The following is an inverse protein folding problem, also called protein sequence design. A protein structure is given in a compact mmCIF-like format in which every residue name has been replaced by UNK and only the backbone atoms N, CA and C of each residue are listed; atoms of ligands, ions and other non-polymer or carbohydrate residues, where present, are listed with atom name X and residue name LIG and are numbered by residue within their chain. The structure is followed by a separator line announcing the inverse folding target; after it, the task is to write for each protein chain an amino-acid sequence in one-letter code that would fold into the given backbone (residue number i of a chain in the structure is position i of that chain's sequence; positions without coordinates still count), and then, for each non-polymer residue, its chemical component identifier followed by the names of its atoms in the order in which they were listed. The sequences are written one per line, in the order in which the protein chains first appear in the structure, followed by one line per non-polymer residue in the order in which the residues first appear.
data_IF_188230175816
#
_entry.id   IF_188230175816
#
_cell.length_a   1.000
_cell.length_b   1.000
_cell.length_c   1.000
_cell.angle_alpha   90.00
_cell.angle_beta   90.00
_cell.angle_gamma   90.00
#
_symmetry.space_group_name_H-M   'P 1'
#
loop_
_entity.id
_entity.type
_entity.pdbx_description
1 polymer ?
#
# COMPACT_ATOMS: atom_id res chain seq x y z
N UNK A 1 2.87 1.22 -10.46
CA UNK A 1 2.00 1.00 -9.14
C UNK A 1 0.72 2.74 -9.05
N UNK A 2 -0.26 2.33 -8.97
CA UNK A 2 -0.83 3.98 -8.65
C UNK A 2 -1.51 3.95 -7.38
N UNK A 3 -0.98 5.33 -6.74
CA UNK A 3 -1.46 5.58 -5.46
C UNK A 3 -2.92 6.10 -5.60
N UNK A 4 -3.40 6.12 -5.18
CA UNK A 4 -4.85 6.70 -5.43
C UNK A 4 -5.57 6.98 -4.12
N UNK A 5 -6.64 7.79 -4.00
CA UNK A 5 -7.73 8.01 -2.75
C UNK A 5 -8.25 6.76 -2.57
N UNK A 6 -8.42 6.60 -1.22
CA UNK A 6 -8.28 5.36 -0.73
C UNK A 6 -7.29 4.06 -0.49
N UNK A 7 -6.08 4.35 -1.18
CA UNK A 7 -5.10 3.57 -0.78
C UNK A 7 -4.26 3.43 0.24
N UNK A 8 -4.01 2.46 0.68
CA UNK A 8 -3.65 2.08 1.93
C UNK A 8 -1.71 2.29 1.54
N UNK A 9 -0.71 3.09 2.22
CA UNK A 9 0.37 3.20 2.07
C UNK A 9 1.22 3.04 3.87
N UNK A 10 2.40 2.52 3.23
CA UNK A 10 3.29 2.98 4.02
C UNK A 10 4.35 3.76 3.67
N UNK A 11 4.68 5.24 4.43
CA UNK A 11 5.32 5.75 3.93
C UNK A 11 6.79 6.29 4.76
N UNK A 12 7.77 6.50 5.03
CA UNK A 12 9.12 7.48 5.69
C UNK A 12 9.76 8.76 4.80
N UNK A 13 9.18 9.39 6.14
CA UNK A 13 9.06 10.97 6.31
C UNK A 13 10.88 11.05 6.35
N UNK A 14 11.43 12.48 6.03
CA UNK A 14 12.43 12.86 6.47
C UNK A 14 13.42 13.18 7.67
N UNK A 15 12.41 12.66 8.78
CA UNK A 15 12.59 12.63 10.02
C UNK A 15 12.69 11.11 10.57
N UNK A 16 12.44 10.14 9.30
CA UNK A 16 12.83 8.86 10.02
C UNK A 16 11.42 8.29 10.37
N UNK A 17 10.55 9.04 10.43
CA UNK A 17 9.42 7.87 10.83
C UNK A 17 8.72 7.03 10.11
N UNK A 18 7.46 6.28 10.01
CA UNK A 18 7.33 5.13 9.44
C UNK A 18 5.65 5.25 9.72
N UNK A 19 5.35 5.68 8.93
CA UNK A 19 3.52 6.16 8.75
C UNK A 19 2.99 5.02 7.86
N UNK A 20 1.93 4.48 8.38
CA UNK A 20 0.62 3.58 8.16
C UNK A 20 -0.47 4.05 7.75
N UNK A 21 -0.89 4.30 6.59
CA UNK A 21 -2.40 4.58 6.71
C UNK A 21 -3.29 4.98 5.23
N UNK A 22 -4.59 4.85 5.16
CA UNK A 22 -4.87 5.28 4.16
C UNK A 22 -5.80 6.62 3.76
N UNK A 23 -5.12 6.93 2.49
CA UNK A 23 -4.91 8.06 1.39
C UNK A 23 -6.92 8.43 1.99
N UNK A 24 -7.02 9.42 2.50
CA UNK A 24 -8.19 9.90 2.35
C UNK A 24 -8.77 10.99 1.20
N UNK A 25 -7.13 12.08 0.69
CA UNK A 25 -7.36 12.76 -0.06
C UNK A 25 -5.83 13.33 -0.62
N UNK A 26 -6.16 13.45 -1.47
CA UNK A 26 -5.00 14.57 -1.94
C UNK A 26 -4.94 15.97 -2.63
N UNK A 27 -4.22 16.93 -2.20
CA UNK A 27 -4.43 17.96 -1.98
C UNK A 27 -3.40 18.78 -3.16
N UNK A 28 -3.54 19.59 -3.88
CA UNK A 28 -2.93 20.55 -4.43
C UNK A 28 -2.68 21.81 -4.11
N UNK A 29 -1.36 22.08 -3.55
CA UNK A 29 -1.13 23.90 -3.05
C UNK A 29 0.24 24.32 -3.64
N UNK A 30 0.34 25.61 -3.94
CA UNK A 30 1.01 26.40 -4.11
C UNK A 30 0.85 27.06 -5.65
N UNK A 31 1.91 27.86 -6.13
CA UNK A 31 2.13 28.61 -7.35
C UNK A 31 2.33 27.89 -8.65
N UNK A 32 2.50 28.50 -10.00
CA UNK A 32 2.58 27.59 -11.00
C UNK A 32 4.07 26.86 -11.52
N UNK A 33 4.84 27.29 -10.46
CA UNK A 33 6.25 27.20 -10.11
C UNK A 33 6.57 26.25 -9.18
N UNK A 34 5.87 25.85 -8.38
CA UNK A 34 6.26 25.67 -6.97
C UNK A 34 4.70 24.72 -6.50
N UNK A 35 4.39 23.77 -7.10
CA UNK A 35 2.92 22.90 -6.77
C UNK A 35 3.87 21.83 -6.00
N UNK A 36 3.21 21.57 -4.35
CA UNK A 36 3.30 20.86 -3.36
C UNK A 36 2.12 19.80 -3.46
N UNK A 37 2.11 18.25 -3.31
CA UNK A 37 0.64 17.59 -3.11
C UNK A 37 0.85 17.09 -1.63
N UNK A 38 -0.24 17.33 -0.86
CA UNK A 38 0.14 17.17 0.75
C UNK A 38 -1.15 15.82 0.25
N UNK A 39 -0.96 15.19 1.13
CA UNK A 39 -1.22 13.70 1.53
C UNK A 39 -2.29 13.58 2.42
N UNK A 40 -3.46 13.57 2.78
CA UNK A 40 -4.63 13.41 3.95
C UNK A 40 -4.73 11.70 4.30
N UNK A 41 -4.13 11.35 5.58
CA UNK A 41 -4.16 9.87 5.64
C UNK A 41 -4.95 9.86 7.02
N UNK A 42 -5.73 8.63 7.04
CA UNK A 42 -6.20 7.97 8.43
C UNK A 42 -4.83 7.23 8.73
N UNK A 43 -4.60 7.00 9.89
CA UNK A 43 -3.67 6.50 10.47
C UNK A 43 -4.05 5.34 11.08
N UNK A 44 -3.06 4.58 10.60
CA UNK A 44 -3.22 3.10 11.77
C UNK A 44 -2.02 3.16 12.39
N UNK A 45 -2.42 3.26 13.39
CA UNK A 45 -1.42 3.42 14.88
C UNK A 45 -0.50 1.91 15.40
N UNK A 46 -1.72 0.65 15.23
CA UNK A 46 -0.63 -0.72 15.25
C UNK A 46 0.75 -0.59 14.18
N UNK A 47 0.60 -0.44 12.91
CA UNK A 47 1.90 0.12 11.57
C UNK A 47 2.70 1.37 11.61
N UNK A 48 2.17 2.07 12.66
CA UNK A 48 2.67 3.80 12.72
C UNK A 48 3.78 3.46 13.61
N UNK A 49 5.27 4.46 13.66
CA UNK A 49 5.97 4.84 14.58
C UNK A 49 6.28 6.27 15.43
N UNK A 50 5.85 6.66 16.30
CA UNK A 50 5.86 8.12 17.08
C UNK A 50 4.63 8.59 16.33
N UNK A 51 4.10 8.11 15.95
CA UNK A 51 2.46 8.69 15.77
C UNK A 51 1.57 8.94 16.69
N UNK A 52 0.93 10.42 17.09
CA UNK A 52 -0.28 10.83 17.88
C UNK A 52 -1.46 11.33 17.11
N UNK A 53 -1.35 11.03 16.51
CA UNK A 53 -2.55 11.36 15.76
C UNK A 53 -3.61 10.12 14.76
N UNK A 54 -4.86 10.55 14.81
CA UNK A 54 -6.25 9.70 14.26
C UNK A 54 -5.73 10.01 12.43
N UNK A 55 -5.16 10.98 11.84
CA UNK A 55 -5.67 11.78 10.75
C UNK A 55 -4.36 12.95 10.53
N UNK A 56 -3.20 12.90 9.64
CA UNK A 56 -2.19 13.56 9.18
C UNK A 56 -2.24 14.00 7.95
N UNK A 57 -1.63 15.50 7.78
CA UNK A 57 -1.85 15.65 6.68
C UNK A 57 0.20 16.11 6.29
N UNK A 58 0.49 15.67 5.42
CA UNK A 58 2.31 15.17 4.92
C UNK A 58 2.27 15.60 3.74
N UNK A 59 3.50 16.37 3.69
CA UNK A 59 3.90 17.16 2.05
C UNK A 59 4.81 16.28 1.39
N UNK A 60 4.61 16.06 0.21
CA UNK A 60 4.93 14.75 -0.71
C UNK A 60 6.63 15.40 -0.55
N UNK A 61 7.04 16.40 -0.41
CA UNK A 61 7.87 16.88 -0.04
C UNK A 61 9.12 16.17 1.39
N UNK A 62 8.27 15.80 2.06
CA UNK A 62 8.65 15.23 3.49
C UNK A 62 8.80 13.94 3.30
N UNK A 63 8.08 13.20 2.51
CA UNK A 63 8.00 11.74 1.97
C UNK A 63 9.56 11.27 1.18
N UNK A 64 10.22 10.40 2.19
CA UNK A 64 11.50 9.92 1.50
C UNK A 64 10.61 8.49 0.42
N UNK A 65 10.36 7.91 0.82
CA UNK A 65 9.80 6.38 0.54
C UNK A 65 7.84 6.45 0.08
N UNK A 66 7.25 5.96 -0.17
CA UNK A 66 6.22 5.41 0.04
C UNK A 66 5.97 4.18 -1.00
N UNK A 67 5.32 3.27 -0.66
CA UNK A 67 4.54 1.93 -1.18
C UNK A 67 3.33 1.64 -0.55
N UNK A 68 2.56 1.02 -1.75
CA UNK A 68 0.95 0.39 -1.40
C UNK A 68 1.15 -0.84 -0.62
N UNK A 69 0.34 -0.41 0.34
CA UNK A 69 0.13 -2.19 1.62
C UNK A 69 -1.40 -2.64 1.44
N UNK A 70 -0.65 -3.63 1.04
CA UNK A 70 -2.31 -4.81 0.81
C UNK A 70 -3.12 -5.15 1.88
N UNK A 71 -3.83 -4.78 2.90
CA UNK A 71 -4.90 -5.49 3.89
C UNK A 71 -4.80 -6.90 3.94
N UNK A 72 -5.20 -7.59 5.12
CA UNK A 72 -5.70 -8.91 4.48
C UNK A 72 -7.19 -8.76 4.06
N UNK A 73 -7.66 -9.72 3.55
CA UNK A 73 -8.78 -9.94 2.58
C UNK A 73 -8.52 -9.49 1.35
N UNK A 74 -7.34 -8.92 0.88
CA UNK A 74 -7.16 -8.22 -0.65
C UNK A 74 -7.13 -9.53 -1.50
N UNK A 75 -7.52 -9.29 -2.62
CA UNK A 75 -7.80 -10.22 -3.99
C UNK A 75 -6.41 -9.79 -4.68
N UNK A 76 -5.44 -11.00 -4.78
CA UNK A 76 -4.41 -10.59 -6.06
C UNK A 76 -4.16 -11.42 -6.98
N UNK A 77 -3.49 -10.99 -7.56
CA UNK A 77 -3.00 -12.26 -9.09
C UNK A 77 -1.98 -12.28 -9.11
N UNK A 78 -1.16 -13.61 -9.30
CA UNK A 78 0.30 -13.74 -9.08
C UNK A 78 0.68 -13.06 -10.56
N UNK A 79 2.16 -12.33 -10.81
CA UNK A 79 2.49 -12.23 -12.32
C UNK A 79 3.04 -13.06 -12.39
N UNK A 80 3.79 -14.07 -11.72
CA UNK A 80 4.99 -15.25 -11.87
C UNK A 80 4.49 -16.67 -10.90
N UNK A 81 5.46 -17.61 -11.56
CA UNK A 81 5.02 -18.33 -10.50
C UNK A 81 6.29 -18.25 -9.32
N UNK A 82 5.78 -18.93 -8.17
CA UNK A 82 6.32 -19.08 -7.30
C UNK A 82 6.22 -20.60 -6.61
N UNK A 83 7.34 -21.13 -5.65
CA UNK A 83 7.07 -21.75 -4.82
C UNK A 83 5.73 -22.72 -5.58
N UNK A 84 4.87 -23.04 -4.82
CA UNK A 84 3.45 -23.40 -4.32
C UNK A 84 2.53 -22.81 -5.17
N UNK A 85 2.36 -21.41 -6.17
CA UNK A 85 1.50 -20.79 -6.67
C UNK A 85 2.13 -20.45 -8.22
N UNK A 86 1.14 -20.27 -9.44
CA UNK A 86 1.23 -20.25 -10.44
C UNK A 86 1.14 -18.97 -11.15
N UNK A 87 1.58 -18.67 -12.29
CA UNK A 87 1.67 -17.04 -12.71
C UNK A 87 0.11 -17.51 -13.08
N UNK A 88 -0.71 -16.29 -12.54
CA UNK A 88 -1.78 -15.98 -12.90
C UNK A 88 -3.22 -16.63 -11.97
N UNK A 89 -2.42 -17.46 -10.99
CA UNK A 89 -3.16 -17.80 -9.99
C UNK A 89 -3.58 -17.22 -9.33
N UNK A 90 -5.30 -16.96 -8.85
CA UNK A 90 -5.23 -15.83 -7.75
C UNK A 90 -5.34 -16.17 -6.27
N UNK A 91 -5.03 -15.40 -5.54
CA UNK A 91 -4.93 -15.39 -4.17
C UNK A 91 -5.77 -14.28 -2.97
N UNK A 92 -5.74 -14.81 -2.01
CA UNK A 92 -5.92 -13.49 -0.60
C UNK A 92 -4.97 -13.34 0.13
N UNK A 93 -4.58 -12.03 0.34
CA UNK A 93 -3.57 -11.80 1.49
C UNK A 93 -4.36 -11.84 3.24
N UNK A 94 -3.64 -12.99 3.81
CA UNK A 94 -4.18 -13.11 5.02
C UNK A 94 -3.64 -12.37 5.89
N UNK A 95 -1.63 -11.87 5.60
CA UNK A 95 -1.19 -11.35 6.79
C UNK A 95 -0.42 -10.69 6.16
N UNK A 96 0.35 -9.10 6.36
CA UNK A 96 1.26 -8.05 5.97
C UNK A 96 2.33 -9.11 7.42
N UNK A 97 3.45 -8.91 7.18
CA UNK A 97 4.46 -9.47 7.41
C UNK A 97 5.49 -8.66 7.69
N UNK A 98 6.51 -7.83 6.84
CA UNK A 98 6.98 -6.77 7.53
C UNK A 98 6.30 -5.35 7.75
N UNK A 99 6.21 -5.43 8.89
CA UNK A 99 5.38 -3.85 9.47
C UNK A 99 6.80 -3.33 9.76
N UNK A 100 6.61 -1.40 9.72
CA UNK A 100 7.45 -1.23 9.83
C UNK A 100 8.90 -0.61 9.17
N UNK A 101 8.39 -1.74 7.86
CA UNK A 101 10.04 -1.29 6.74
C UNK A 101 9.58 -0.99 5.19
N UNK A 102 9.89 -0.58 4.30
CA UNK A 102 10.02 -0.44 3.06
C UNK A 102 11.19 -1.15 2.66
N UNK A 103 10.32 -0.62 1.15
CA UNK A 103 10.77 -1.29 0.17
C UNK A 103 9.86 -3.03 -0.06
N UNK A 104 10.78 -4.47 -0.20
CA UNK A 104 9.70 -5.69 -0.70
C UNK A 104 9.12 -5.71 0.37
N UNK A 105 7.32 -5.72 0.86
CA UNK A 105 6.84 -6.07 1.21
C UNK A 105 6.42 -7.97 1.52
N UNK A 106 6.67 -8.41 2.40
CA UNK A 106 6.58 -9.53 2.58
C UNK A 106 5.10 -9.96 2.76
N UNK A 107 4.12 -10.57 2.33
CA UNK A 107 2.73 -11.10 2.35
C UNK A 107 2.37 -12.79 2.60
N UNK A 108 1.82 -13.46 3.59
CA UNK A 108 1.37 -14.28 3.29
C UNK A 108 -0.15 -14.30 2.62
N UNK A 109 -0.18 -14.76 1.49
CA UNK A 109 -0.81 -14.89 0.53
C UNK A 109 -1.59 -16.86 0.96
N UNK A 110 -2.81 -16.55 0.41
CA UNK A 110 -3.62 -18.29 0.23
C UNK A 110 -4.02 -18.24 -0.78
N UNK A 111 -4.33 -19.82 -1.43
CA UNK A 111 -4.91 -19.66 -2.63
C UNK A 111 -6.44 -19.55 -2.68
N UNK A 112 -7.07 -19.24 -2.97
CA UNK A 112 -8.15 -19.05 -3.48
C UNK A 112 -8.41 -20.61 -3.59
N UNK A 113 -8.22 -21.18 -5.21
CA UNK A 113 -8.47 -22.38 -5.54
C UNK A 113 -7.95 -23.87 -4.54
N UNK A 114 -7.28 -23.40 -3.82
CA UNK A 114 -6.45 -24.32 -2.44
C UNK A 114 -6.46 -23.99 -1.30
N UNK A 115 -7.29 -23.17 -0.59
CA UNK A 115 -7.45 -22.72 0.93
C UNK A 115 -6.38 -23.23 1.85
N UNK A 116 -6.02 -24.32 1.48
CA UNK A 116 -5.24 -25.49 2.55
C UNK A 116 -3.34 -24.52 2.60
N UNK A 117 -3.43 -24.05 1.09
CA UNK A 117 -1.93 -23.74 0.39
C UNK A 117 -1.76 -21.91 0.61
N UNK A 118 -1.14 -22.12 1.14
CA UNK A 118 0.06 -20.82 1.97
C UNK A 118 1.35 -20.50 1.71
N UNK A 119 1.58 -19.71 1.18
CA UNK A 119 3.22 -18.87 0.94
C UNK A 119 3.31 -17.87 1.44
N UNK A 120 4.27 -17.16 1.74
CA UNK A 120 4.98 -15.80 2.08
C UNK A 120 5.69 -15.11 0.75
N UNK A 121 4.72 -13.80 -0.01
CA UNK A 121 5.38 -14.08 -1.25
C UNK A 121 6.10 -12.03 -0.95
N UNK A 122 6.69 -11.71 -1.22
CA UNK A 122 6.88 -10.74 -1.94
C UNK A 122 6.23 -9.73 -2.92
N UNK A 123 5.83 -8.47 -2.54
CA UNK A 123 5.08 -7.60 -3.23
C UNK A 123 5.34 -7.37 -4.98
N UNK A 124 6.33 -7.91 -4.62
CA UNK A 124 6.88 -7.53 -6.41
C UNK A 124 5.80 -8.62 -7.34
N UNK A 125 6.02 -9.89 -6.62
CA UNK A 125 5.21 -10.98 -7.12
C UNK A 125 3.81 -10.95 -7.91
N UNK A 126 3.19 -10.01 -7.53
CA UNK A 126 1.77 -9.94 -8.00
C UNK A 126 1.05 -8.61 -7.69
N UNK A 127 -0.13 -8.47 -8.15
CA UNK A 127 -0.58 -6.67 -8.31
C UNK A 127 -2.29 -7.32 -7.72
N UNK A 128 -3.04 -6.17 -7.15
CA UNK A 128 -4.29 -6.16 -6.82
C UNK A 128 -5.51 -6.47 -7.73
N UNK A 129 -6.45 -7.26 -7.71
CA UNK A 129 -7.50 -7.57 -8.74
C UNK A 129 -8.35 -6.66 -8.62
N UNK A 130 -9.22 -6.30 -9.49
CA UNK A 130 -10.62 -5.69 -9.68
C UNK A 130 -9.72 -3.56 -9.63
N UNK A 131 -8.83 -3.88 -8.71
CA UNK A 131 -8.48 -2.08 -8.05
C UNK A 131 -8.87 -1.21 -9.26
N UNK A 132 -8.29 -1.15 -10.55
CA UNK A 132 -8.36 -0.14 -11.62
C UNK A 132 -10.17 0.12 -11.86
N UNK A 133 -10.75 -0.72 -11.33
CA UNK A 133 -12.68 -0.52 -11.30
C UNK A 133 -13.02 0.57 -10.76
N UNK A 134 -12.58 0.35 -9.62
CA UNK A 134 -12.84 1.49 -8.22
C UNK A 134 -12.07 3.12 -8.68
N UNK A 135 -10.89 2.46 -8.42
CA UNK A 135 -9.93 3.60 -8.03
C UNK A 135 -9.71 4.12 -9.47
N UNK A 136 -10.16 4.24 -10.11
CA UNK A 136 -10.18 4.96 -11.64
C UNK A 136 -10.50 6.42 -11.54
N UNK A 137 -12.23 6.33 -10.67
CA UNK A 137 -13.04 7.28 -10.34
C UNK A 137 -12.22 8.14 -9.11
N UNK A 138 -11.17 7.97 -8.57
CA UNK A 138 -10.55 7.91 -7.67
C UNK A 138 -9.01 9.07 -7.94
N UNK A 139 -8.60 8.62 -8.86
CA UNK A 139 -6.87 8.77 -9.00
C UNK A 139 -6.96 10.32 -9.25
N UNK A 140 -5.57 10.85 -8.92
CA UNK A 140 -5.13 12.01 -8.45
C UNK A 140 -3.55 12.10 -9.26
N UNK A 141 -3.93 12.77 -10.32
CA UNK A 141 -2.43 13.15 -11.42
C UNK A 141 -2.28 14.59 -10.71
#
# INVERSE_FOLDING_TARGET
MSIVKWSNVRLKTKDKKIITGQIEEMVLSGSMNNIVTYLILNIDYAASSQVNCTRKMISSRDIVEMEEVFKPGTKVKLNQDTVYFTKDEICVVKEENSQEQLGEIVYTLRSVDHPDVTEKVISDCFSEIGFGLYRNDHMFI
#
